data_IF_430485105591
#
_entry.id   IF_430485105591
#
_cell.length_a   1.000
_cell.length_b   1.000
_cell.length_c   1.000
_cell.angle_alpha   90.00
_cell.angle_beta   90.00
_cell.angle_gamma   90.00
#
_symmetry.space_group_name_H-M   'P 1'
#
loop_
_entity.id
_entity.type
_entity.pdbx_description
1 polymer ?
2 polymer ?
3 polymer ?
4 water ?
#
# COMPACT_ATOMS: atom_id res chain seq x y z
N UNK A 22 1.10 15.52 -14.39
CA UNK A 22 2.42 16.14 -14.32
C UNK A 22 3.05 16.01 -12.91
N UNK A 23 2.24 15.64 -11.90
CA UNK A 23 2.69 15.45 -10.53
C UNK A 23 3.40 14.10 -10.40
N UNK A 24 4.72 14.13 -10.13
CA UNK A 24 5.56 12.93 -9.99
C UNK A 24 6.06 12.80 -8.56
N UNK A 25 5.96 11.58 -7.99
CA UNK A 25 6.37 11.31 -6.61
C UNK A 25 7.32 10.10 -6.46
N UNK A 26 8.18 10.15 -5.43
CA UNK A 26 9.15 9.11 -5.07
C UNK A 26 9.11 8.91 -3.55
N UNK A 27 8.98 7.65 -3.10
CA UNK A 27 8.93 7.31 -1.68
C UNK A 27 9.79 6.10 -1.34
N UNK A 28 10.57 6.22 -0.25
CA UNK A 28 11.45 5.17 0.26
C UNK A 28 11.03 4.74 1.67
N UNK A 29 10.14 3.74 1.72
CA UNK A 29 9.57 3.17 2.94
C UNK A 29 10.56 2.18 3.57
N UNK A 30 11.01 2.49 4.80
CA UNK A 30 11.95 1.67 5.56
C UNK A 30 11.34 1.32 6.91
N UNK A 31 11.40 0.03 7.30
CA UNK A 31 10.84 -0.45 8.57
C UNK A 31 11.79 -1.39 9.29
N UNK A 32 12.13 -1.05 10.55
CA UNK A 32 12.98 -1.84 11.44
C UNK A 32 12.05 -2.43 12.52
N UNK A 33 11.98 -3.77 12.60
CA UNK A 33 11.07 -4.45 13.54
C UNK A 33 11.76 -5.31 14.60
N UNK A 34 11.09 -5.47 15.76
CA UNK A 34 11.52 -6.30 16.88
C UNK A 34 10.81 -7.66 16.75
N UNK A 35 9.49 -7.64 16.45
CA UNK A 35 8.66 -8.83 16.27
C UNK A 35 8.10 -8.88 14.83
N UNK A 36 8.83 -9.51 13.87
CA UNK A 36 8.37 -9.54 12.46
C UNK A 36 7.03 -10.24 12.12
N UNK A 37 6.65 -11.41 12.67
CA UNK A 37 7.30 -12.21 13.71
C UNK A 37 7.86 -13.55 13.25
N UNK A 38 7.03 -14.61 13.10
CA UNK A 38 7.59 -15.91 12.72
C UNK A 38 7.84 -16.10 11.22
N UNK A 39 9.09 -16.40 10.89
CA UNK A 39 9.56 -16.62 9.52
C UNK A 39 9.43 -15.43 8.60
N UNK A 40 9.54 -14.21 9.15
CA UNK A 40 9.40 -12.95 8.41
C UNK A 40 10.61 -12.03 8.60
N UNK A 41 10.95 -11.15 7.61
CA UNK A 41 12.10 -10.26 7.79
C UNK A 41 11.88 -9.12 8.79
N UNK A 42 12.96 -8.69 9.46
CA UNK A 42 12.91 -7.60 10.44
C UNK A 42 13.13 -6.22 9.81
N UNK A 43 13.94 -6.17 8.74
CA UNK A 43 14.24 -4.93 8.00
C UNK A 43 13.85 -5.04 6.53
N UNK A 44 13.02 -4.09 6.05
CA UNK A 44 12.55 -4.01 4.66
C UNK A 44 12.65 -2.58 4.11
N UNK A 45 13.12 -2.45 2.86
CA UNK A 45 13.24 -1.16 2.16
C UNK A 45 12.53 -1.28 0.81
N UNK A 46 11.44 -0.54 0.64
CA UNK A 46 10.62 -0.55 -0.59
C UNK A 46 10.58 0.84 -1.24
N UNK A 47 10.88 0.89 -2.53
CA UNK A 47 10.89 2.11 -3.33
C UNK A 47 9.68 2.22 -4.24
N UNK A 48 9.23 3.47 -4.50
CA UNK A 48 8.06 3.75 -5.35
C UNK A 48 8.29 4.90 -6.32
N UNK A 49 7.68 4.80 -7.53
CA UNK A 49 7.71 5.83 -8.58
C UNK A 49 6.25 6.04 -9.03
N UNK A 50 5.67 7.21 -8.67
CA UNK A 50 4.28 7.63 -8.96
C UNK A 50 3.22 6.62 -8.45
N UNK A 51 3.52 5.98 -7.32
CA UNK A 51 2.66 4.99 -6.68
C UNK A 51 3.08 3.55 -6.98
N UNK A 52 3.56 3.30 -8.21
CA UNK A 52 4.00 1.99 -8.69
C UNK A 52 5.32 1.56 -8.04
N UNK A 53 5.40 0.28 -7.62
CA UNK A 53 6.57 -0.33 -6.99
C UNK A 53 7.66 -0.57 -8.04
N UNK A 54 8.94 -0.30 -7.68
CA UNK A 54 10.06 -0.49 -8.60
C UNK A 54 11.27 -1.20 -7.96
N UNK A 55 11.50 -0.99 -6.64
CA UNK A 55 12.62 -1.62 -5.93
C UNK A 55 12.16 -2.24 -4.59
N UNK A 56 12.83 -3.34 -4.18
CA UNK A 56 12.52 -4.07 -2.94
C UNK A 56 13.77 -4.65 -2.27
N UNK A 57 13.80 -4.60 -0.92
CA UNK A 57 14.90 -5.12 -0.09
C UNK A 57 14.35 -5.98 1.06
N UNK A 58 15.08 -7.05 1.41
CA UNK A 58 14.73 -7.99 2.47
C UNK A 58 15.92 -8.18 3.44
N UNK A 59 15.63 -8.46 4.73
CA UNK A 59 16.66 -8.66 5.75
C UNK A 59 17.41 -9.99 5.63
N UNK A 60 16.74 -11.05 5.13
CA UNK A 60 17.35 -12.38 4.97
C UNK A 60 18.03 -12.53 3.60
N UNK A 61 17.49 -11.87 2.55
CA UNK A 61 18.04 -11.91 1.19
C UNK A 61 19.24 -10.98 1.05
N UNK A 62 19.20 -9.80 1.70
CA UNK A 62 20.24 -8.76 1.73
C UNK A 62 20.62 -8.24 0.32
N UNK A 63 19.63 -8.14 -0.59
CA UNK A 63 19.84 -7.66 -1.96
C UNK A 63 18.66 -6.83 -2.47
N UNK A 64 18.97 -5.64 -3.04
CA UNK A 64 17.99 -4.73 -3.63
C UNK A 64 17.76 -5.16 -5.09
N UNK A 65 16.53 -5.59 -5.42
CA UNK A 65 16.19 -6.10 -6.75
C UNK A 65 15.05 -5.32 -7.45
N UNK A 66 15.13 -5.13 -8.79
CA UNK A 66 14.04 -4.42 -9.49
C UNK A 66 12.75 -5.25 -9.59
N UNK A 67 11.59 -4.57 -9.57
CA UNK A 67 10.28 -5.21 -9.65
C UNK A 67 9.69 -5.11 -11.07
N UNK A 68 9.70 -3.90 -11.66
CA UNK A 68 9.17 -3.63 -13.00
C UNK A 68 10.23 -3.82 -14.10
N UNK A 69 9.78 -3.92 -15.36
CA UNK A 69 10.65 -4.13 -16.53
C UNK A 69 11.29 -2.85 -17.07
N UNK A 70 10.65 -1.67 -16.87
CA UNK A 70 11.16 -0.38 -17.33
C UNK A 70 12.41 0.09 -16.57
N UNK A 71 12.57 -0.36 -15.32
CA UNK A 71 13.71 0.01 -14.47
C UNK A 71 14.92 -0.94 -14.70
N UNK A 72 14.67 -2.26 -14.84
CA UNK A 72 15.71 -3.27 -15.06
C UNK A 72 16.40 -3.15 -16.43
N UNK A 73 15.64 -2.75 -17.47
CA UNK A 73 16.14 -2.58 -18.84
C UNK A 73 16.88 -1.26 -19.06
N UNK A 74 16.68 -0.27 -18.16
CA UNK A 74 17.30 1.06 -18.27
C UNK A 74 18.45 1.31 -17.26
N UNK A 75 18.74 0.33 -16.37
CA UNK A 75 19.81 0.44 -15.37
C UNK A 75 20.84 -0.70 -15.48
N UNK A 76 22.08 -0.44 -15.01
CA UNK A 76 23.20 -1.38 -15.01
C UNK A 76 23.22 -2.18 -13.70
N UNK A 77 24.01 -3.28 -13.65
CA UNK A 77 24.14 -4.11 -12.45
C UNK A 77 24.96 -3.42 -11.36
N UNK A 78 25.94 -2.57 -11.77
CA UNK A 78 26.79 -1.78 -10.87
C UNK A 78 25.99 -0.74 -10.09
N UNK A 79 24.84 -0.30 -10.66
CA UNK A 79 23.91 0.64 -10.03
C UNK A 79 23.20 -0.07 -8.87
N UNK A 80 22.65 -1.28 -9.12
CA UNK A 80 21.96 -2.10 -8.12
C UNK A 80 22.89 -2.61 -7.03
N UNK A 81 24.18 -2.83 -7.35
CA UNK A 81 25.20 -3.27 -6.39
C UNK A 81 25.57 -2.12 -5.46
N UNK A 82 25.52 -0.87 -5.97
CA UNK A 82 25.78 0.35 -5.20
C UNK A 82 24.58 0.64 -4.29
N UNK A 83 23.34 0.42 -4.79
CA UNK A 83 22.10 0.64 -4.06
C UNK A 83 21.93 -0.34 -2.90
N UNK A 84 22.27 -1.63 -3.10
CA UNK A 84 22.17 -2.65 -2.04
C UNK A 84 23.21 -2.45 -0.93
N UNK A 85 24.38 -1.86 -1.28
CA UNK A 85 25.48 -1.59 -0.34
C UNK A 85 25.12 -0.46 0.63
N UNK A 86 24.40 0.57 0.15
CA UNK A 86 23.98 1.70 0.98
C UNK A 86 22.71 1.37 1.77
N UNK A 87 21.86 0.46 1.25
CA UNK A 87 20.63 0.03 1.94
C UNK A 87 20.98 -0.93 3.09
N UNK A 88 21.98 -1.83 2.90
CA UNK A 88 22.43 -2.74 3.96
C UNK A 88 23.17 -1.98 5.08
N UNK A 89 23.65 -0.78 4.76
CA UNK A 89 24.29 0.14 5.70
C UNK A 89 23.24 0.75 6.61
N UNK A 90 22.05 1.04 6.04
CA UNK A 90 20.88 1.57 6.77
C UNK A 90 20.30 0.49 7.68
N UNK A 91 20.39 -0.79 7.26
CA UNK A 91 19.91 -1.97 8.00
C UNK A 91 20.65 -2.08 9.34
N UNK A 92 21.98 -1.88 9.34
CA UNK A 92 22.83 -1.93 10.53
C UNK A 92 22.61 -0.69 11.40
N UNK A 93 22.42 0.49 10.76
CA UNK A 93 22.19 1.78 11.43
C UNK A 93 20.84 1.79 12.16
N UNK A 94 19.76 1.31 11.49
CA UNK A 94 18.41 1.24 12.08
C UNK A 94 18.31 0.18 13.17
N UNK A 95 19.20 -0.82 13.15
CA UNK A 95 19.30 -1.89 14.15
C UNK A 95 19.81 -1.27 15.46
N UNK A 96 20.74 -0.30 15.35
CA UNK A 96 21.33 0.45 16.48
C UNK A 96 20.26 1.37 17.07
N UNK A 97 19.49 2.06 16.20
CA UNK A 97 18.40 2.99 16.57
C UNK A 97 17.29 2.28 17.33
N UNK A 98 17.07 0.98 17.04
CA UNK A 98 16.08 0.13 17.70
C UNK A 98 16.48 -0.14 19.16
N UNK A 99 17.79 -0.10 19.46
CA UNK A 99 18.36 -0.31 20.79
C UNK A 99 18.62 1.00 21.53
N UNK A 100 19.08 2.06 20.80
CA UNK A 100 19.37 3.40 21.35
C UNK A 100 18.09 4.06 21.89
N UNK A 101 17.01 4.06 21.09
CA UNK A 101 15.71 4.63 21.45
C UNK A 101 15.00 3.82 22.55
N UNK A 102 15.29 2.50 22.63
CA UNK A 102 14.74 1.59 23.63
C UNK A 102 15.22 1.96 25.03
N UNK A 103 16.49 2.42 25.14
CA UNK A 103 17.11 2.85 26.39
C UNK A 103 16.70 4.28 26.78
N UNK A 104 16.32 5.11 25.77
CA UNK A 104 15.86 6.49 25.97
C UNK A 104 14.49 6.52 26.65
N UNK A 105 13.59 5.60 26.25
CA UNK A 105 12.24 5.44 26.81
C UNK A 105 12.24 4.49 28.03
N UNK A 106 13.42 3.91 28.36
CA UNK A 106 13.66 2.96 29.45
C UNK A 106 12.78 1.69 29.32
N UNK A 107 12.81 1.09 28.13
CA UNK A 107 12.08 -0.12 27.78
C UNK A 107 13.04 -1.29 27.62
N UNK A 108 12.57 -2.52 27.93
CA UNK A 108 13.38 -3.74 27.88
C UNK A 108 13.35 -4.40 26.48
N UNK A 109 12.17 -4.42 25.86
CA UNK A 109 11.93 -5.02 24.55
C UNK A 109 10.52 -5.58 24.48
N UNK A 110 9.95 -5.60 23.29
CA UNK A 110 8.61 -6.10 23.04
C UNK A 110 8.17 -5.91 21.60
N UNK A 111 7.28 -4.94 21.36
CA UNK A 111 6.77 -4.61 20.04
C UNK A 111 7.10 -3.15 19.72
N UNK A 112 8.35 -2.92 19.27
CA UNK A 112 8.86 -1.59 18.92
C UNK A 112 9.31 -1.56 17.46
N UNK A 113 8.93 -0.49 16.73
CA UNK A 113 9.28 -0.34 15.32
C UNK A 113 9.79 1.07 14.99
N UNK A 114 10.75 1.14 14.04
CA UNK A 114 11.37 2.37 13.56
C UNK A 114 11.01 2.52 12.07
N UNK A 115 10.21 3.56 11.75
CA UNK A 115 9.74 3.85 10.40
C UNK A 115 10.50 5.03 9.78
N UNK A 116 10.76 4.97 8.47
CA UNK A 116 11.49 6.03 7.74
C UNK A 116 10.85 6.42 6.42
N UNK A 117 10.65 7.74 6.23
CA UNK A 117 10.08 8.35 5.03
C UNK A 117 11.14 9.21 4.35
N UNK A 118 11.41 8.92 3.06
CA UNK A 118 12.40 9.63 2.26
C UNK A 118 11.95 9.76 0.80
N UNK A 119 12.31 10.88 0.17
CA UNK A 119 11.95 11.15 -1.22
C UNK A 119 11.62 12.60 -1.51
N UNK A 120 11.25 12.89 -2.77
CA UNK A 120 10.90 14.24 -3.24
C UNK A 120 9.73 14.23 -4.23
N UNK A 121 9.03 15.37 -4.35
CA UNK A 121 7.89 15.55 -5.25
C UNK A 121 8.15 16.61 -6.32
N UNK A 122 7.75 16.32 -7.57
CA UNK A 122 7.88 17.26 -8.68
C UNK A 122 6.47 17.75 -9.03
N UNK A 123 6.16 19.00 -8.67
CA UNK A 123 4.87 19.64 -8.91
C UNK A 123 4.67 19.97 -10.40
N UNK A 124 3.40 20.22 -10.80
CA UNK A 124 3.00 20.55 -12.16
C UNK A 124 3.76 21.75 -12.75
N UNK A 125 3.94 22.81 -11.94
CA UNK A 125 4.67 24.02 -12.32
C UNK A 125 6.19 23.81 -12.40
N UNK A 126 6.70 22.91 -11.56
CA UNK A 126 8.12 22.58 -11.49
C UNK A 126 8.77 23.06 -10.21
N UNK A 127 8.11 22.81 -9.06
CA UNK A 127 8.58 23.20 -7.73
C UNK A 127 9.00 21.96 -6.94
N UNK A 128 10.18 22.03 -6.31
CA UNK A 128 10.76 20.96 -5.51
C UNK A 128 10.09 20.83 -4.14
N UNK A 129 9.85 19.59 -3.69
CA UNK A 129 9.21 19.29 -2.41
C UNK A 129 9.84 18.04 -1.76
N UNK A 130 11.01 18.23 -1.15
CA UNK A 130 11.76 17.18 -0.47
C UNK A 130 11.27 16.92 0.93
N UNK A 131 11.34 15.64 1.38
CA UNK A 131 10.90 15.23 2.70
C UNK A 131 11.73 14.10 3.30
N UNK A 132 12.06 14.23 4.60
CA UNK A 132 12.84 13.27 5.36
C UNK A 132 12.24 13.17 6.77
N UNK A 133 11.36 12.16 6.97
CA UNK A 133 10.63 11.94 8.22
C UNK A 133 10.97 10.59 8.86
N UNK A 134 10.82 10.51 10.21
CA UNK A 134 11.07 9.31 11.00
C UNK A 134 10.02 9.13 12.08
N UNK A 135 9.68 7.87 12.42
CA UNK A 135 8.68 7.55 13.43
C UNK A 135 9.03 6.34 14.30
N UNK A 136 8.64 6.38 15.59
CA UNK A 136 8.88 5.31 16.56
C UNK A 136 7.55 4.88 17.18
N UNK A 137 7.20 3.58 17.03
CA UNK A 137 5.98 2.93 17.53
C UNK A 137 4.68 3.60 17.01
N UNK A 138 4.67 3.94 15.72
CA UNK A 138 3.54 4.57 15.04
C UNK A 138 3.31 6.04 15.37
N UNK A 139 4.30 6.69 16.02
CA UNK A 139 4.25 8.11 16.38
C UNK A 139 5.47 8.83 15.83
N UNK A 140 5.26 10.03 15.24
CA UNK A 140 6.30 10.86 14.64
C UNK A 140 7.42 11.20 15.63
N UNK A 141 8.68 10.96 15.22
CA UNK A 141 9.87 11.20 16.04
C UNK A 141 10.63 12.45 15.60
N UNK A 142 11.20 12.44 14.37
CA UNK A 142 11.94 13.57 13.80
C UNK A 142 11.59 13.82 12.34
N UNK A 143 11.44 15.09 11.95
CA UNK A 143 11.12 15.52 10.58
C UNK A 143 12.07 16.64 10.16
N UNK A 144 12.58 16.57 8.91
CA UNK A 144 13.52 17.57 8.39
C UNK A 144 12.80 18.76 7.76
N UNK A 145 13.20 19.98 8.16
CA UNK A 145 12.66 21.25 7.66
C UNK A 145 13.67 21.88 6.70
N UNK A 146 13.25 22.10 5.44
CA UNK A 146 14.10 22.66 4.39
C UNK A 146 14.13 24.19 4.37
N UNK A 147 13.03 24.82 4.78
CA UNK A 147 12.91 26.27 4.84
C UNK A 147 13.57 26.90 6.06
N UNK A 148 14.03 26.05 7.01
CA UNK A 148 14.69 26.47 8.24
C UNK A 148 16.10 25.85 8.37
N UNK A 149 16.38 24.79 7.56
CA UNK A 149 17.65 24.04 7.50
C UNK A 149 17.96 23.31 8.83
N UNK A 150 16.91 22.98 9.61
CA UNK A 150 17.03 22.31 10.91
C UNK A 150 16.12 21.09 11.01
N UNK A 151 16.47 20.13 11.90
CA UNK A 151 15.70 18.92 12.15
C UNK A 151 14.71 19.19 13.29
N UNK A 152 13.41 19.02 13.01
CA UNK A 152 12.32 19.26 13.95
C UNK A 152 12.07 18.03 14.84
N UNK A 153 12.14 18.21 16.17
CA UNK A 153 11.91 17.17 17.16
C UNK A 153 10.47 17.23 17.66
N UNK A 154 9.76 16.09 17.61
CA UNK A 154 8.36 15.98 18.01
C UNK A 154 8.16 15.54 19.45
N UNK A 155 9.03 14.64 19.95
CA UNK A 155 8.97 14.06 21.30
C UNK A 155 10.20 14.53 22.12
N UNK A 156 10.11 14.76 23.46
CA UNK A 156 11.31 15.16 24.23
C UNK A 156 12.49 14.17 24.18
N UNK A 157 12.25 12.94 23.68
CA UNK A 157 13.26 11.89 23.50
C UNK A 157 13.99 12.04 22.15
N UNK A 158 13.50 12.94 21.28
CA UNK A 158 14.06 13.23 19.96
C UNK A 158 15.06 14.39 19.99
N UNK A 159 15.30 14.97 21.18
CA UNK A 159 16.24 16.06 21.42
C UNK A 159 17.71 15.57 21.23
N UNK A 160 18.16 14.40 21.80
CA UNK A 160 19.54 13.95 21.55
C UNK A 160 19.85 13.64 20.09
N UNK A 161 18.79 13.38 19.27
CA UNK A 161 18.88 13.12 17.83
C UNK A 161 19.26 14.42 17.13
N UNK A 162 18.59 15.54 17.48
CA UNK A 162 18.83 16.87 16.94
C UNK A 162 20.25 17.35 17.25
N UNK A 163 20.74 17.06 18.49
CA UNK A 163 22.08 17.42 18.96
C UNK A 163 23.18 16.74 18.15
N UNK A 164 22.96 15.47 17.73
CA UNK A 164 23.90 14.70 16.92
C UNK A 164 23.95 15.24 15.48
N UNK A 165 22.80 15.75 14.99
CA UNK A 165 22.65 16.31 13.64
C UNK A 165 23.33 17.67 13.46
N UNK A 166 23.30 18.52 14.50
CA UNK A 166 23.93 19.85 14.46
C UNK A 166 25.41 19.82 14.88
N UNK A 167 25.88 18.68 15.43
CA UNK A 167 27.27 18.47 15.85
C UNK A 167 28.16 18.25 14.61
N UNK A 168 27.66 17.49 13.64
CA UNK A 168 28.34 17.19 12.39
C UNK A 168 27.65 17.79 11.18
N UNK A 169 27.79 17.11 10.04
CA UNK A 169 27.20 17.52 8.77
C UNK A 169 26.10 16.60 8.28
N UNK A 170 24.84 17.07 8.40
CA UNK A 170 23.65 16.31 7.98
C UNK A 170 22.64 17.17 7.21
N UNK A 171 22.41 18.41 7.69
CA UNK A 171 21.46 19.35 7.09
C UNK A 171 21.87 19.86 5.71
N UNK A 172 23.18 20.16 5.52
CA UNK A 172 23.74 20.67 4.25
C UNK A 172 23.71 19.59 3.18
N UNK A 173 24.10 18.37 3.56
CA UNK A 173 24.14 17.21 2.67
C UNK A 173 22.80 16.74 2.17
N UNK A 174 21.75 16.83 3.02
CA UNK A 174 20.38 16.44 2.67
C UNK A 174 19.75 17.39 1.68
N UNK A 175 20.07 18.70 1.76
CA UNK A 175 19.56 19.73 0.86
C UNK A 175 20.15 19.53 -0.54
N UNK A 176 21.43 19.12 -0.62
CA UNK A 176 22.14 18.84 -1.87
C UNK A 176 21.66 17.50 -2.48
N UNK A 177 21.06 16.62 -1.64
CA UNK A 177 20.54 15.32 -2.05
C UNK A 177 19.07 15.38 -2.49
N UNK A 178 18.19 15.99 -1.66
CA UNK A 178 16.76 16.10 -1.94
C UNK A 178 16.42 17.03 -3.10
N UNK A 179 17.07 18.20 -3.17
CA UNK A 179 16.83 19.20 -4.23
C UNK A 179 17.52 18.88 -5.56
N UNK A 180 18.62 18.08 -5.53
CA UNK A 180 19.36 17.74 -6.75
C UNK A 180 19.36 16.24 -7.10
N UNK A 181 20.03 15.38 -6.30
CA UNK A 181 20.17 13.92 -6.52
C UNK A 181 18.82 13.20 -6.67
N UNK A 182 17.83 13.51 -5.80
CA UNK A 182 16.50 12.91 -5.81
C UNK A 182 15.72 13.30 -7.08
N UNK A 183 15.75 14.59 -7.45
CA UNK A 183 15.06 15.17 -8.61
C UNK A 183 15.65 14.73 -9.95
N UNK A 184 17.00 14.72 -10.06
CA UNK A 184 17.75 14.34 -11.27
C UNK A 184 17.44 12.95 -11.78
N UNK A 185 17.26 11.99 -10.85
CA UNK A 185 16.96 10.60 -11.15
C UNK A 185 15.46 10.35 -11.34
N UNK A 186 14.60 11.10 -10.62
CA UNK A 186 13.13 11.01 -10.72
C UNK A 186 12.71 11.39 -12.14
N UNK A 187 13.37 12.44 -12.71
CA UNK A 187 13.16 12.93 -14.08
C UNK A 187 13.49 11.85 -15.11
N UNK A 188 14.46 10.97 -14.81
CA UNK A 188 14.85 9.86 -15.67
C UNK A 188 13.84 8.71 -15.59
N UNK A 189 13.28 8.44 -14.39
CA UNK A 189 12.29 7.39 -14.15
C UNK A 189 10.98 7.61 -14.89
N UNK A 190 10.59 8.88 -15.09
CA UNK A 190 9.39 9.28 -15.82
C UNK A 190 9.63 8.99 -17.31
N UNK A 191 10.88 9.23 -17.79
CA UNK A 191 11.31 8.97 -19.15
C UNK A 191 11.44 7.46 -19.42
N UNK A 192 11.94 6.69 -18.43
CA UNK A 192 12.12 5.24 -18.54
C UNK A 192 10.78 4.51 -18.55
N UNK A 193 9.90 4.86 -17.62
CA UNK A 193 8.57 4.27 -17.48
C UNK A 193 7.45 5.14 -18.02
N UNK A 194 7.67 5.76 -19.20
CA UNK A 194 6.70 6.62 -19.88
C UNK A 194 5.54 5.80 -20.45
N UNK A 195 5.84 4.58 -20.93
CA UNK A 195 4.85 3.66 -21.50
C UNK A 195 4.07 2.90 -20.43
N UNK A 196 4.72 2.57 -19.29
CA UNK A 196 4.12 1.84 -18.17
C UNK A 196 3.15 2.71 -17.36
N UNK A 197 3.62 3.89 -16.89
CA UNK A 197 2.82 4.83 -16.09
C UNK A 197 1.74 5.55 -16.91
N UNK A 198 2.01 5.76 -18.19
CA UNK A 198 1.09 6.43 -19.12
C UNK A 198 -0.04 5.54 -19.61
N UNK A 199 0.14 4.20 -19.50
CA UNK A 199 -0.84 3.18 -19.92
C UNK A 199 -2.08 3.20 -19.03
N UNK A 200 -3.26 2.94 -19.63
CA UNK A 200 -4.54 2.91 -18.94
C UNK A 200 -5.26 1.57 -19.11
N UNK A 201 -5.78 1.03 -18.01
CA UNK A 201 -6.47 -0.27 -17.97
C UNK A 201 -7.96 -0.11 -17.68
N UNK A 202 -8.81 -0.81 -18.45
CA UNK A 202 -10.27 -0.80 -18.34
C UNK A 202 -10.77 -1.82 -17.29
N UNK A 203 -11.58 -1.37 -16.29
CA UNK A 203 -12.06 -2.33 -15.28
C UNK A 203 -13.26 -3.18 -15.73
N UNK A 204 -13.37 -4.39 -15.15
CA UNK A 204 -14.47 -5.32 -15.40
C UNK A 204 -15.51 -5.11 -14.30
N UNK A 205 -16.61 -4.41 -14.65
CA UNK A 205 -17.68 -4.06 -13.71
C UNK A 205 -18.76 -5.15 -13.64
N UNK A 206 -19.12 -5.58 -12.42
CA UNK A 206 -20.15 -6.58 -12.14
C UNK A 206 -21.09 -6.06 -11.05
N UNK A 207 -22.39 -5.93 -11.38
CA UNK A 207 -23.43 -5.44 -10.45
C UNK A 207 -24.12 -6.64 -9.79
N UNK A 208 -24.09 -6.68 -8.44
CA UNK A 208 -24.65 -7.77 -7.64
C UNK A 208 -25.75 -7.30 -6.67
N UNK A 209 -26.42 -8.26 -6.02
CA UNK A 209 -27.48 -8.00 -5.05
C UNK A 209 -27.65 -9.08 -4.00
N UNK A 210 -28.16 -8.69 -2.81
CA UNK A 210 -28.39 -9.57 -1.67
C UNK A 210 -29.66 -9.20 -0.90
N UNK A 211 -30.31 -10.22 -0.28
CA UNK A 211 -31.53 -10.07 0.51
C UNK A 211 -31.29 -10.60 1.94
N UNK A 212 -31.59 -9.77 2.96
CA UNK A 212 -31.40 -10.13 4.37
C UNK A 212 -32.70 -10.11 5.18
N UNK A 213 -33.13 -8.92 5.67
CA UNK A 213 -34.36 -8.76 6.45
C UNK A 213 -35.18 -7.56 5.93
N UNK A 214 -35.76 -7.75 4.75
CA UNK A 214 -36.56 -6.73 4.07
C UNK A 214 -35.74 -5.61 3.47
N UNK A 215 -34.41 -5.82 3.34
CA UNK A 215 -33.45 -4.85 2.79
C UNK A 215 -32.72 -5.50 1.61
N UNK A 216 -32.81 -4.87 0.43
CA UNK A 216 -32.17 -5.32 -0.81
C UNK A 216 -30.84 -4.55 -0.96
N UNK A 217 -29.74 -5.19 -0.55
CA UNK A 217 -28.39 -4.61 -0.60
C UNK A 217 -27.75 -4.87 -1.97
N UNK A 218 -27.49 -3.79 -2.73
CA UNK A 218 -26.87 -3.85 -4.06
C UNK A 218 -25.38 -3.55 -4.00
N UNK A 219 -24.58 -4.35 -4.73
CA UNK A 219 -23.12 -4.23 -4.77
C UNK A 219 -22.59 -3.94 -6.18
N UNK A 220 -21.45 -3.21 -6.24
CA UNK A 220 -20.77 -2.85 -7.48
C UNK A 220 -19.27 -3.11 -7.31
N UNK A 221 -18.73 -4.07 -8.10
CA UNK A 221 -17.32 -4.46 -8.03
C UNK A 221 -16.60 -4.16 -9.34
N UNK A 222 -15.45 -3.48 -9.26
CA UNK A 222 -14.62 -3.15 -10.41
C UNK A 222 -13.31 -3.94 -10.34
N UNK A 223 -13.04 -4.75 -11.37
CA UNK A 223 -11.87 -5.63 -11.43
C UNK A 223 -10.78 -5.14 -12.38
N UNK A 224 -9.57 -5.04 -11.84
CA UNK A 224 -8.30 -4.68 -12.48
C UNK A 224 -8.19 -3.42 -13.33
N UNK A 225 -8.09 -2.22 -12.69
CA UNK A 225 -7.94 -0.91 -13.38
C UNK A 225 -6.67 -0.16 -13.02
N UNK A 226 -6.17 0.66 -13.99
CA UNK A 226 -4.98 1.54 -13.86
C UNK A 226 -5.24 2.87 -14.60
N UNK A 227 -4.94 4.07 -14.03
CA UNK A 227 -4.33 4.35 -12.72
C UNK A 227 -5.25 4.17 -11.52
N UNK A 228 -4.71 4.42 -10.31
CA UNK A 228 -5.39 4.32 -9.01
C UNK A 228 -6.65 5.23 -8.87
N UNK A 229 -6.66 6.54 -9.26
CA UNK A 229 -7.89 7.33 -9.06
C UNK A 229 -9.12 6.85 -9.83
N UNK A 230 -10.21 6.61 -9.09
CA UNK A 230 -11.51 6.14 -9.62
C UNK A 230 -12.68 6.78 -8.85
N UNK A 231 -13.77 7.10 -9.56
CA UNK A 231 -14.98 7.68 -8.97
C UNK A 231 -16.16 6.74 -9.26
N UNK A 232 -16.55 5.95 -8.25
CA UNK A 232 -17.66 4.99 -8.36
C UNK A 232 -18.82 5.49 -7.48
N UNK A 233 -19.98 5.73 -8.12
CA UNK A 233 -21.19 6.23 -7.45
C UNK A 233 -22.46 5.55 -7.94
N UNK A 234 -23.42 5.36 -7.02
CA UNK A 234 -24.73 4.75 -7.31
C UNK A 234 -25.73 5.79 -7.79
N UNK A 235 -26.60 5.40 -8.73
CA UNK A 235 -27.62 6.26 -9.32
C UNK A 235 -29.03 5.67 -9.28
N UNK A 236 -29.97 6.40 -8.67
CA UNK A 236 -31.38 6.03 -8.57
C UNK A 236 -32.19 7.00 -9.44
N UNK A 237 -32.87 6.47 -10.48
CA UNK A 237 -33.69 7.21 -11.46
C UNK A 237 -32.87 8.29 -12.21
N UNK A 238 -31.60 7.99 -12.47
CA UNK A 238 -30.67 8.89 -13.15
C UNK A 238 -30.25 10.07 -12.30
N UNK A 239 -30.05 9.84 -10.99
CA UNK A 239 -29.64 10.86 -10.02
C UNK A 239 -28.62 10.31 -9.03
N UNK A 240 -27.50 11.02 -8.84
CA UNK A 240 -26.39 10.63 -7.94
C UNK A 240 -26.84 10.60 -6.47
N UNK A 241 -26.66 9.44 -5.82
CA UNK A 241 -27.00 9.21 -4.42
C UNK A 241 -25.70 9.01 -3.63
N UNK A 242 -25.08 10.14 -3.27
CA UNK A 242 -23.80 10.21 -2.58
C UNK A 242 -23.81 9.65 -1.17
N UNK A 243 -24.42 10.38 -0.21
CA UNK A 243 -24.55 10.09 1.24
C UNK A 243 -24.74 8.59 1.52
N UNK A 244 -25.79 8.04 0.92
CA UNK A 244 -26.33 6.70 0.99
C UNK A 244 -25.35 5.52 0.72
N UNK A 245 -24.54 5.58 -0.36
CA UNK A 245 -23.62 4.49 -0.73
C UNK A 245 -22.35 4.43 0.13
N UNK A 246 -22.02 3.22 0.62
CA UNK A 246 -20.84 2.95 1.44
C UNK A 246 -19.76 2.29 0.58
N UNK A 247 -18.56 2.88 0.57
CA UNK A 247 -17.42 2.40 -0.20
C UNK A 247 -16.41 1.67 0.69
N UNK A 248 -15.71 0.71 0.11
CA UNK A 248 -14.69 -0.08 0.79
C UNK A 248 -13.30 0.50 0.68
N UNK A 249 -13.05 1.20 -0.44
CA UNK A 249 -11.77 1.84 -0.74
C UNK A 249 -11.04 1.18 -1.90
N UNK A 250 -10.11 1.95 -2.52
CA UNK A 250 -9.31 1.46 -3.65
C UNK A 250 -8.21 0.52 -3.12
N UNK A 251 -8.46 -0.79 -3.25
CA UNK A 251 -7.57 -1.86 -2.80
C UNK A 251 -6.70 -2.43 -3.95
N UNK A 252 -5.37 -2.60 -3.75
CA UNK A 252 -4.52 -3.08 -4.86
C UNK A 252 -4.45 -4.59 -5.05
N UNK A 253 -4.17 -5.04 -6.28
CA UNK A 253 -4.03 -6.45 -6.67
C UNK A 253 -2.55 -6.86 -6.72
N UNK A 254 -2.30 -8.17 -6.80
CA UNK A 254 -0.97 -8.76 -6.83
C UNK A 254 -0.11 -8.43 -8.04
N UNK A 255 -0.75 -8.09 -9.18
CA UNK A 255 -0.07 -7.75 -10.43
C UNK A 255 0.12 -6.23 -10.65
N UNK A 256 -0.14 -5.43 -9.63
CA UNK A 256 0.02 -3.98 -9.68
C UNK A 256 -1.23 -3.18 -9.93
N UNK A 257 -2.26 -3.82 -10.52
CA UNK A 257 -3.55 -3.18 -10.84
C UNK A 257 -4.40 -2.94 -9.57
N UNK A 258 -5.58 -2.27 -9.71
CA UNK A 258 -6.43 -1.93 -8.56
C UNK A 258 -7.87 -2.48 -8.65
N UNK A 259 -8.53 -2.56 -7.48
CA UNK A 259 -9.90 -3.07 -7.29
C UNK A 259 -10.67 -2.15 -6.30
N UNK A 260 -12.01 -2.03 -6.47
CA UNK A 260 -12.87 -1.21 -5.59
C UNK A 260 -14.24 -1.88 -5.39
N UNK A 261 -14.83 -1.67 -4.19
CA UNK A 261 -16.12 -2.22 -3.81
C UNK A 261 -17.03 -1.15 -3.20
N UNK A 262 -18.16 -0.85 -3.88
CA UNK A 262 -19.15 0.15 -3.44
C UNK A 262 -20.52 -0.54 -3.27
N UNK A 263 -21.11 -0.43 -2.06
CA UNK A 263 -22.40 -1.04 -1.71
C UNK A 263 -23.46 0.00 -1.30
N UNK A 264 -24.75 -0.33 -1.53
CA UNK A 264 -25.90 0.53 -1.20
C UNK A 264 -27.11 -0.32 -0.72
N UNK A 265 -27.93 0.24 0.20
CA UNK A 265 -29.13 -0.40 0.73
C UNK A 265 -30.37 0.15 0.02
N UNK A 266 -31.24 -0.75 -0.48
CA UNK A 266 -32.46 -0.40 -1.21
C UNK A 266 -33.67 -1.25 -0.83
N UNK A 267 -34.87 -0.88 -1.32
CA UNK A 267 -36.12 -1.60 -1.06
C UNK A 267 -36.27 -2.82 -1.98
N UNK A 268 -36.82 -3.96 -1.49
CA UNK A 268 -36.97 -5.14 -2.38
C UNK A 268 -37.96 -4.89 -3.52
N UNK A 269 -37.51 -5.19 -4.74
CA UNK A 269 -38.29 -4.99 -5.95
C UNK A 269 -38.02 -3.66 -6.63
N UNK A 270 -36.86 -3.05 -6.29
CA UNK A 270 -36.40 -1.77 -6.84
C UNK A 270 -34.95 -1.86 -7.35
N UNK A 271 -34.51 -3.07 -7.68
CA UNK A 271 -33.16 -3.36 -8.17
C UNK A 271 -32.83 -2.81 -9.54
N UNK A 272 -33.80 -2.86 -10.48
CA UNK A 272 -33.64 -2.41 -11.87
C UNK A 272 -33.50 -0.89 -12.03
N UNK A 273 -34.14 -0.09 -11.15
CA UNK A 273 -34.08 1.39 -11.23
C UNK A 273 -32.76 1.96 -10.65
N UNK A 274 -31.93 1.11 -10.02
CA UNK A 274 -30.62 1.48 -9.48
C UNK A 274 -29.52 1.08 -10.48
N UNK A 275 -28.59 2.01 -10.77
CA UNK A 275 -27.49 1.78 -11.71
C UNK A 275 -26.14 2.32 -11.20
N UNK A 276 -25.07 1.54 -11.40
CA UNK A 276 -23.71 1.86 -10.97
C UNK A 276 -22.98 2.69 -12.04
N UNK A 277 -22.41 3.84 -11.62
CA UNK A 277 -21.68 4.76 -12.50
C UNK A 277 -20.19 4.69 -12.17
N UNK A 278 -19.36 4.34 -13.16
CA UNK A 278 -17.91 4.21 -13.00
C UNK A 278 -17.19 5.27 -13.84
N UNK A 279 -16.40 6.13 -13.18
CA UNK A 279 -15.63 7.21 -13.81
C UNK A 279 -14.14 6.86 -13.73
N UNK A 280 -13.52 6.62 -14.91
CA UNK A 280 -12.11 6.24 -15.01
C UNK A 280 -11.39 6.90 -16.19
N UNK A 281 -10.06 7.04 -16.08
CA UNK A 281 -9.18 7.65 -17.09
C UNK A 281 -9.16 6.87 -18.41
N UNK A 282 -9.33 5.52 -18.34
CA UNK A 282 -9.35 4.64 -19.50
C UNK A 282 -10.60 4.83 -20.36
N UNK A 283 -11.73 5.20 -19.72
CA UNK A 283 -13.01 5.44 -20.39
C UNK A 283 -13.13 6.89 -20.90
N UNK A 284 -13.53 7.12 -22.17
CA UNK A 284 -13.68 8.50 -22.65
C UNK A 284 -14.91 9.21 -22.06
N UNK A 285 -15.93 8.42 -21.67
CA UNK A 285 -17.17 8.87 -21.05
C UNK A 285 -17.57 7.92 -19.91
N UNK A 286 -18.18 8.41 -18.80
CA UNK A 286 -18.54 7.50 -17.69
C UNK A 286 -19.51 6.39 -18.07
N UNK A 287 -19.18 5.16 -17.67
CA UNK A 287 -19.97 3.97 -17.97
C UNK A 287 -21.05 3.71 -16.95
N UNK A 288 -22.29 3.51 -17.43
CA UNK A 288 -23.47 3.21 -16.60
C UNK A 288 -23.77 1.72 -16.70
N UNK A 289 -23.77 1.02 -15.55
CA UNK A 289 -23.98 -0.43 -15.49
C UNK A 289 -25.15 -0.82 -14.58
N UNK A 290 -26.01 -1.73 -15.06
CA UNK A 290 -27.17 -2.23 -14.32
C UNK A 290 -27.03 -3.73 -14.01
N UNK A 291 -27.85 -4.24 -13.06
CA UNK A 291 -27.86 -5.64 -12.62
C UNK A 291 -28.35 -6.59 -13.73
N UNK A 292 -29.48 -6.25 -14.38
CA UNK A 292 -30.08 -7.06 -15.45
C UNK A 292 -29.44 -6.86 -16.83
N UNK A 293 -28.70 -5.74 -17.02
CA UNK A 293 -28.03 -5.36 -18.27
C UNK A 293 -27.09 -6.44 -18.91
N UNK A 294 -26.16 -7.07 -18.18
CA UNK A 294 -25.80 -6.89 -16.77
C UNK A 294 -24.30 -6.78 -16.58
N UNK A 295 -23.85 -5.61 -16.15
CA UNK A 295 -22.44 -5.32 -15.94
C UNK A 295 -21.71 -5.13 -17.24
N UNK A 296 -20.79 -6.05 -17.54
CA UNK A 296 -20.00 -6.03 -18.77
C UNK A 296 -20.43 -7.13 -19.74
N UNK A 297 -20.85 -6.78 -20.98
CA UNK A 297 -20.93 -5.41 -21.52
C UNK A 297 -22.38 -5.00 -21.79
N UNK A 298 -23.19 -5.88 -22.17
N UNK B 2 -5.76 1.71 16.47
CA UNK B 2 -4.95 1.07 15.42
C UNK B 2 -5.41 -0.38 15.19
N UNK B 3 -6.70 -0.55 14.85
CA UNK B 3 -7.36 -1.84 14.60
C UNK B 3 -7.31 -2.16 13.10
N UNK B 4 -6.87 -3.39 12.69
CA UNK B 4 -6.79 -3.71 11.25
C UNK B 4 -8.15 -3.78 10.54
N UNK B 5 -8.25 -3.10 9.38
CA UNK B 5 -9.44 -3.07 8.53
C UNK B 5 -9.19 -3.99 7.35
N UNK B 6 -9.87 -5.16 7.35
CA UNK B 6 -9.69 -6.19 6.31
C UNK B 6 -10.83 -6.21 5.29
N UNK B 7 -10.48 -6.48 4.02
CA UNK B 7 -11.41 -6.57 2.89
C UNK B 7 -11.00 -7.73 1.99
N UNK B 8 -11.91 -8.71 1.79
CA UNK B 8 -11.69 -9.89 0.94
C UNK B 8 -12.31 -9.65 -0.46
N UNK B 9 -11.53 -9.95 -1.52
CA UNK B 9 -11.92 -9.75 -2.93
C UNK B 9 -11.13 -10.62 -3.90
N UNK B 10 -11.67 -10.80 -5.12
CA UNK B 10 -11.06 -11.59 -6.20
C UNK B 10 -10.45 -10.68 -7.28
N UNK B 11 -9.43 -11.17 -8.00
CA UNK B 11 -8.76 -10.43 -9.06
C UNK B 11 -9.64 -10.29 -10.31
N UNK B 12 -10.16 -11.43 -10.84
CA UNK B 12 -11.03 -11.48 -12.01
C UNK B 12 -12.47 -11.83 -11.60
N UNK B 13 -13.51 -11.50 -12.42
CA UNK B 13 -14.89 -11.89 -12.04
C UNK B 13 -15.00 -13.41 -11.90
N UNK B 14 -15.53 -13.87 -10.75
CA UNK B 14 -15.66 -15.29 -10.37
C UNK B 14 -16.39 -16.15 -11.41
N UNK B 15 -15.76 -17.29 -11.77
CA UNK B 15 -16.26 -18.27 -12.73
C UNK B 15 -15.92 -19.69 -12.29
N UNK B 16 -16.87 -20.63 -12.46
CA UNK B 16 -16.70 -22.04 -12.09
C UNK B 16 -15.76 -22.76 -13.06
N UNK B 17 -14.77 -23.45 -12.50
CA UNK B 17 -13.76 -24.20 -13.25
C UNK B 17 -12.79 -23.34 -14.02
N UNK B 18 -12.57 -22.09 -13.56
CA UNK B 18 -11.67 -21.12 -14.18
C UNK B 18 -10.71 -20.56 -13.13
N UNK B 19 -9.40 -20.49 -13.46
CA UNK B 19 -8.34 -20.00 -12.59
C UNK B 19 -8.55 -18.53 -12.19
N UNK B 20 -8.41 -18.22 -10.89
CA UNK B 20 -8.58 -16.88 -10.33
C UNK B 20 -7.65 -16.65 -9.13
N UNK B 21 -7.38 -15.37 -8.80
CA UNK B 21 -6.51 -14.99 -7.68
C UNK B 21 -7.35 -14.38 -6.56
N UNK B 22 -7.31 -14.99 -5.36
CA UNK B 22 -8.04 -14.52 -4.18
C UNK B 22 -7.13 -13.61 -3.35
N UNK B 23 -7.58 -12.36 -3.13
CA UNK B 23 -6.80 -11.35 -2.39
C UNK B 23 -7.43 -10.99 -1.05
N UNK B 24 -6.58 -10.78 -0.03
CA UNK B 24 -6.99 -10.38 1.30
C UNK B 24 -6.10 -9.22 1.75
N UNK B 25 -6.65 -7.99 1.70
CA UNK B 25 -5.92 -6.77 2.04
C UNK B 25 -6.36 -6.20 3.39
N UNK B 26 -5.36 -5.96 4.26
CA UNK B 26 -5.56 -5.38 5.59
C UNK B 26 -4.68 -4.13 5.72
N UNK B 27 -5.30 -3.00 6.11
CA UNK B 27 -4.60 -1.71 6.24
C UNK B 27 -5.02 -0.94 7.50
N UNK B 28 -4.10 -0.15 8.04
CA UNK B 28 -4.31 0.68 9.22
C UNK B 28 -4.19 -0.08 10.52
N UNK B 29 -3.03 -0.73 10.75
CA UNK B 29 -2.77 -1.52 11.96
C UNK B 29 -1.40 -1.28 12.58
N UNK B 30 -1.29 -1.49 13.90
CA UNK B 30 -0.07 -1.37 14.69
C UNK B 30 -0.20 -2.19 16.00
N UNK B 31 0.79 -3.04 16.40
CA UNK B 31 2.12 -3.30 15.81
C UNK B 31 2.09 -3.97 14.43
N UNK B 32 3.18 -3.87 13.62
CA UNK B 32 3.19 -4.47 12.27
C UNK B 32 3.04 -6.00 12.18
N UNK B 33 3.18 -6.73 13.30
CA UNK B 33 3.04 -8.20 13.34
C UNK B 33 1.56 -8.58 13.12
N UNK B 34 1.28 -9.30 12.02
CA UNK B 34 -0.07 -9.73 11.64
C UNK B 34 -0.07 -11.14 11.01
N UNK B 35 -1.14 -11.92 11.24
CA UNK B 35 -1.30 -13.27 10.71
C UNK B 35 -2.51 -13.36 9.76
N UNK B 36 -2.28 -13.06 8.47
CA UNK B 36 -3.30 -13.09 7.42
C UNK B 36 -3.18 -14.42 6.65
N UNK B 37 -4.25 -15.24 6.69
CA UNK B 37 -4.29 -16.54 6.03
C UNK B 37 -5.61 -16.77 5.28
N UNK B 38 -5.51 -17.16 4.00
CA UNK B 38 -6.66 -17.46 3.14
C UNK B 38 -7.03 -18.93 3.36
N UNK B 39 -8.34 -19.25 3.41
CA UNK B 39 -8.78 -20.62 3.63
C UNK B 39 -10.00 -21.07 2.82
N UNK B 40 -10.00 -22.36 2.45
CA UNK B 40 -11.06 -23.06 1.71
C UNK B 40 -11.70 -24.05 2.67
N UNK B 41 -13.02 -23.86 2.96
CA UNK B 41 -13.84 -24.68 3.88
C UNK B 41 -13.28 -24.74 5.32
N UNK B 42 -12.54 -23.70 5.70
CA UNK B 42 -11.91 -23.57 7.02
C UNK B 42 -10.50 -24.14 7.08
N UNK B 43 -9.98 -24.61 5.93
CA UNK B 43 -8.64 -25.21 5.80
C UNK B 43 -7.75 -24.28 4.95
N UNK B 44 -6.55 -23.87 5.44
CA UNK B 44 -5.68 -22.96 4.67
C UNK B 44 -5.34 -23.40 3.24
N UNK B 45 -5.24 -22.42 2.33
CA UNK B 45 -4.94 -22.61 0.90
C UNK B 45 -3.44 -22.62 0.60
N UNK B 46 -3.02 -23.48 -0.36
CA UNK B 46 -1.63 -23.63 -0.78
C UNK B 46 -1.27 -22.60 -1.87
N UNK B 47 -0.09 -22.03 -1.76
CA UNK B 47 0.44 -21.05 -2.70
C UNK B 47 0.23 -19.60 -2.30
N UNK B 48 0.25 -19.33 -0.98
CA UNK B 48 0.07 -17.99 -0.41
C UNK B 48 1.30 -17.12 -0.63
N UNK B 49 1.09 -15.90 -1.17
CA UNK B 49 2.17 -14.94 -1.44
C UNK B 49 2.08 -13.75 -0.48
N UNK B 50 2.96 -13.75 0.54
CA UNK B 50 3.02 -12.72 1.57
C UNK B 50 4.00 -11.62 1.14
N UNK B 51 3.46 -10.51 0.57
CA UNK B 51 4.26 -9.38 0.09
C UNK B 51 3.45 -8.06 0.11
N UNK B 52 3.87 -7.02 0.87
CA UNK B 52 5.02 -6.95 1.79
C UNK B 52 4.77 -5.85 2.84
N UNK B 53 5.66 -5.73 3.84
CA UNK B 53 5.55 -4.72 4.90
C UNK B 53 5.81 -3.31 4.38
N UNK B 54 4.74 -2.49 4.33
CA UNK B 54 4.74 -1.11 3.86
C UNK B 54 3.73 -0.28 4.65
N UNK B 55 4.06 0.99 4.94
CA UNK B 55 3.19 1.91 5.68
C UNK B 55 2.69 3.08 4.84
N UNK B 56 1.54 3.65 5.25
CA UNK B 56 0.90 4.80 4.60
C UNK B 56 1.51 6.13 5.13
N UNK B 57 0.98 7.28 4.68
CA UNK B 57 1.43 8.62 5.07
C UNK B 57 1.21 8.93 6.56
N UNK B 58 0.22 8.26 7.20
CA UNK B 58 -0.08 8.41 8.62
C UNK B 58 0.53 7.29 9.49
N UNK B 59 1.66 6.71 9.00
CA UNK B 59 2.47 5.64 9.61
C UNK B 59 1.71 4.31 9.85
N UNK B 60 0.53 4.15 9.23
CA UNK B 60 -0.29 2.94 9.37
C UNK B 60 0.07 1.90 8.31
N UNK B 61 0.42 0.69 8.77
CA UNK B 61 0.86 -0.44 7.93
C UNK B 61 -0.25 -1.05 7.07
N UNK B 62 0.15 -1.65 5.93
CA UNK B 62 -0.72 -2.34 4.97
C UNK B 62 -0.06 -3.61 4.44
N UNK B 63 -0.86 -4.69 4.28
CA UNK B 63 -0.37 -5.98 3.79
C UNK B 63 -1.36 -6.67 2.85
N UNK B 64 -0.84 -7.18 1.71
CA UNK B 64 -1.61 -7.90 0.69
C UNK B 64 -1.13 -9.35 0.60
N UNK B 65 -2.06 -10.30 0.79
CA UNK B 65 -1.81 -11.73 0.72
C UNK B 65 -2.70 -12.32 -0.40
N UNK B 66 -2.06 -12.91 -1.43
CA UNK B 66 -2.77 -13.49 -2.56
C UNK B 66 -2.32 -14.91 -2.92
N UNK B 67 -3.27 -15.74 -3.40
CA UNK B 67 -3.04 -17.13 -3.79
C UNK B 67 -3.94 -17.55 -4.96
N UNK B 68 -3.36 -18.26 -5.95
CA UNK B 68 -4.08 -18.75 -7.14
C UNK B 68 -4.97 -19.95 -6.77
N UNK B 69 -6.26 -19.89 -7.15
CA UNK B 69 -7.24 -20.93 -6.83
C UNK B 69 -8.29 -21.12 -7.95
N UNK B 70 -9.16 -22.15 -7.78
CA UNK B 70 -10.24 -22.46 -8.71
C UNK B 70 -11.59 -22.51 -7.94
N UNK B 71 -12.53 -21.57 -8.18
CA UNK B 71 -13.80 -21.60 -7.44
C UNK B 71 -14.68 -22.79 -7.77
N UNK B 72 -15.24 -23.42 -6.72
CA UNK B 72 -16.11 -24.59 -6.82
C UNK B 72 -17.42 -24.38 -6.06
N UNK B 73 -18.52 -24.92 -6.59
CA UNK B 73 -19.85 -24.81 -5.98
C UNK B 73 -19.96 -25.73 -4.76
N UNK B 74 -20.47 -25.19 -3.65
CA UNK B 74 -20.63 -25.90 -2.40
C UNK B 74 -19.56 -25.56 -1.38
N UNK B 75 -18.37 -25.17 -1.85
CA UNK B 75 -17.22 -24.79 -1.03
C UNK B 75 -17.24 -23.30 -0.69
N UNK B 76 -16.89 -22.95 0.56
CA UNK B 76 -16.85 -21.57 1.04
C UNK B 76 -15.42 -21.08 1.23
N UNK B 77 -15.11 -19.89 0.69
CA UNK B 77 -13.79 -19.26 0.78
C UNK B 77 -13.83 -18.06 1.73
N UNK B 78 -12.87 -18.01 2.67
CA UNK B 78 -12.76 -16.94 3.68
C UNK B 78 -11.32 -16.58 4.02
N UNK B 79 -11.13 -15.45 4.75
CA UNK B 79 -9.83 -14.95 5.18
C UNK B 79 -9.79 -14.78 6.70
N UNK B 80 -8.75 -15.32 7.36
CA UNK B 80 -8.56 -15.23 8.81
C UNK B 80 -7.43 -14.25 9.16
N UNK B 81 -7.72 -13.30 10.05
CA UNK B 81 -6.77 -12.28 10.50
C UNK B 81 -6.61 -12.32 12.04
N UNK B 82 -5.39 -12.57 12.51
CA UNK B 82 -5.04 -12.63 13.93
C UNK B 82 -4.16 -11.45 14.31
N UNK B 83 -4.61 -10.68 15.33
CA UNK B 83 -3.91 -9.50 15.83
C UNK B 83 -4.06 -9.38 17.35
N UNK B 84 -3.07 -8.76 18.02
CA UNK B 84 -3.04 -8.56 19.47
C UNK B 84 -4.10 -7.56 19.97
N UNK B 85 -4.53 -6.63 19.09
CA UNK B 85 -5.54 -5.60 19.38
C UNK B 85 -6.96 -6.16 19.24
N UNK B 86 -7.15 -7.10 18.29
CA UNK B 86 -8.44 -7.73 17.97
C UNK B 86 -9.04 -8.62 19.06
N UNK B 87 -8.19 -9.39 19.81
CA UNK B 87 -8.58 -10.36 20.84
C UNK B 87 -9.21 -11.61 20.21
N UNK B 88 -10.33 -11.43 19.47
CA UNK B 88 -11.04 -12.48 18.74
C UNK B 88 -10.64 -12.39 17.26
N UNK B 89 -10.21 -13.51 16.60
CA UNK B 89 -9.80 -13.41 15.19
C UNK B 89 -10.94 -13.08 14.22
N UNK B 90 -10.76 -12.00 13.43
CA UNK B 90 -11.75 -11.54 12.45
C UNK B 90 -11.71 -12.39 11.19
N UNK B 91 -12.88 -12.92 10.79
CA UNK B 91 -13.01 -13.74 9.59
C UNK B 91 -13.95 -13.07 8.58
N UNK B 92 -13.43 -12.79 7.38
CA UNK B 92 -14.17 -12.16 6.28
C UNK B 92 -14.46 -13.17 5.18
N UNK B 93 -15.76 -13.42 4.92
CA UNK B 93 -16.22 -14.38 3.92
C UNK B 93 -16.26 -13.77 2.52
N UNK B 94 -15.75 -14.53 1.52
CA UNK B 94 -15.74 -14.13 0.12
C UNK B 94 -16.96 -14.72 -0.59
N UNK B 95 -17.68 -13.90 -1.36
CA UNK B 95 -18.86 -14.33 -2.10
C UNK B 95 -18.65 -14.15 -3.62
N UNK B 96 -18.89 -15.22 -4.43
CA UNK B 96 -18.70 -15.08 -5.89
C UNK B 96 -19.73 -14.18 -6.58
N UNK B 97 -20.92 -14.03 -5.96
CA UNK B 97 -22.02 -13.22 -6.48
C UNK B 97 -22.28 -11.96 -5.64
N UNK B 98 -21.20 -11.34 -5.09
CA UNK B 98 -21.24 -10.12 -4.28
C UNK B 98 -19.89 -9.41 -4.24
N UNK C 1 16.54 6.13 -5.81
CA UNK C 1 17.79 6.87 -5.86
C UNK C 1 18.09 7.52 -4.55
N UNK C 2 18.65 6.70 -3.65
CA UNK C 2 18.99 7.07 -2.26
C UNK C 2 20.46 7.50 -2.10
N UNK C 3 20.73 8.12 -0.96
CA UNK C 3 22.05 8.62 -0.60
C UNK C 3 22.52 8.08 0.72
N UNK C 4 23.28 8.90 1.44
CA UNK C 4 23.88 8.62 2.73
C UNK C 4 22.98 7.94 3.76
N UNK C 5 23.25 6.64 4.03
CA UNK C 5 22.60 5.80 5.05
C UNK C 5 22.84 6.39 6.46
N UNK C 6 23.74 7.40 6.56
CA UNK C 6 24.09 8.17 7.75
C UNK C 6 22.92 9.06 8.20
N UNK C 7 21.99 9.39 7.27
CA UNK C 7 20.82 10.22 7.59
C UNK C 7 19.75 9.46 8.38
N UNK C 8 19.94 8.13 8.50
CA UNK C 8 19.07 7.24 9.26
C UNK C 8 19.48 7.18 10.75
N UNK C 9 20.70 7.69 11.08
CA UNK C 9 21.25 7.73 12.44
C UNK C 9 20.41 8.58 13.38
N UNK C 10 19.95 7.98 14.48
CA UNK C 10 19.10 8.62 15.49
C UNK C 10 19.82 8.76 16.82
#
# INVERSE_FOLDING_TARGET
MGSCGALGLGLLLAAVCGAAAELHTLRYIRTAMTDPGPGLPWFVDVGYVDGELFMHYNSTARRAVPRTEWIAANTDQQYWDRETQIVQGSEQINRENLDILRRRYNQTGGSHTVQWMSGCDILEDGTIRGYHQAAYDGRDFVAFDKGTMTLTAAVPEAVPTKRKWEEGGYAEGLKQYLEETCVEWLRRYVEYGKAELGRRERPEVRVWGKEADGILTLSCRAHGFYPRPIVVSWLKDGAVRGQDAQSGGIVPNGDGTYHTWVTIDAQPGDGDKYQCRVEHASLPQPGLYSWRSGGGLNDIFEAQKIEWHENSSSVDKLAAALEHHHHHH
DLTPKVQVYSRFPASAGTKNVLNCFAAGFHPPKISITLMKDGVPMEGAQYSDMSFNDDWTFQRLVHADFTPSSGSTYACKVEHETLKEPQVYKWDPEF
TAGQEDYDRL
#
